data_IF_104954465745
#
_entry.id   IF_104954465745
#
_cell.length_a   1.000
_cell.length_b   1.000
_cell.length_c   1.000
_cell.angle_alpha   90.00
_cell.angle_beta   90.00
_cell.angle_gamma   90.00
#
_symmetry.space_group_name_H-M   'P 1'
#
loop_
_entity.id
_entity.type
_entity.pdbx_description
1 polymer ?
#
# COMPACT_ATOMS: atom_id res chain seq x y z
N UNK A 1 47.62 -41.31 43.27
CA UNK A 1 48.54 -40.55 42.56
C UNK A 1 48.87 -40.65 41.25
N UNK A 2 48.55 -39.82 40.25
CA UNK A 2 48.24 -39.87 38.53
C UNK A 2 49.36 -39.40 38.12
N UNK A 3 49.77 -40.43 37.20
CA UNK A 3 50.50 -40.05 36.38
C UNK A 3 49.97 -39.97 35.26
N UNK A 4 49.03 -38.50 35.08
CA UNK A 4 48.77 -38.73 33.40
C UNK A 4 49.50 -38.26 32.54
N UNK A 5 49.56 -38.74 31.22
CA UNK A 5 49.81 -38.95 30.46
C UNK A 5 49.90 -37.67 29.64
N UNK A 6 50.18 -36.62 29.68
CA UNK A 6 49.95 -35.29 28.74
C UNK A 6 50.35 -35.69 27.13
N UNK A 7 49.53 -36.06 26.36
CA UNK A 7 49.28 -36.02 25.02
C UNK A 7 48.89 -34.60 24.37
N UNK A 8 50.10 -33.90 24.07
CA UNK A 8 50.35 -33.15 23.31
C UNK A 8 49.34 -33.64 21.74
N UNK A 9 48.24 -32.66 21.39
CA UNK A 9 48.01 -32.91 20.04
C UNK A 9 48.15 -31.44 19.47
N UNK A 10 49.44 -30.73 18.96
CA UNK A 10 49.46 -29.49 18.34
C UNK A 10 49.09 -29.42 17.16
N UNK A 11 47.80 -29.06 16.50
CA UNK A 11 47.51 -28.26 15.29
C UNK A 11 46.24 -27.67 15.50
N UNK A 12 46.16 -26.91 15.69
CA UNK A 12 45.37 -25.80 14.90
C UNK A 12 44.70 -25.73 13.97
N UNK A 13 43.86 -25.07 14.10
CA UNK A 13 42.75 -24.42 12.98
C UNK A 13 43.41 -23.71 11.46
N UNK A 14 42.62 -24.64 11.17
CA UNK A 14 42.35 -24.57 9.28
C UNK A 14 41.38 -24.07 9.01
N UNK A 15 41.32 -22.88 8.84
CA UNK A 15 40.37 -22.44 7.80
C UNK A 15 39.83 -22.61 6.63
N UNK A 16 39.19 -23.83 6.85
CA UNK A 16 38.78 -24.23 5.42
C UNK A 16 37.42 -23.46 4.75
N UNK A 17 37.33 -22.21 4.01
CA UNK A 17 36.53 -21.71 3.23
C UNK A 17 36.04 -22.53 2.46
N UNK A 18 34.48 -22.56 3.24
CA UNK A 18 33.76 -23.81 2.12
C UNK A 18 33.52 -24.20 0.67
N UNK A 19 34.01 -24.62 -0.06
CA UNK A 19 33.83 -24.71 -1.22
C UNK A 19 32.31 -24.92 -1.77
N UNK A 20 32.07 -24.20 -2.88
CA UNK A 20 30.78 -23.82 -3.32
C UNK A 20 30.17 -25.26 -3.83
N UNK A 21 29.04 -25.67 -3.35
CA UNK A 21 28.57 -26.83 -3.58
C UNK A 21 27.71 -26.83 -5.17
N UNK A 22 27.98 -28.27 -6.09
CA UNK A 22 27.60 -28.40 -7.37
C UNK A 22 25.77 -27.94 -7.58
N UNK A 23 25.56 -27.83 -6.19
CA UNK A 23 23.89 -27.98 -6.62
C UNK A 23 23.31 -26.16 -5.69
N UNK A 24 24.21 -25.27 -6.19
CA UNK A 24 23.93 -23.85 -5.94
C UNK A 24 22.57 -24.10 -6.49
N UNK A 25 21.35 -24.28 -6.16
CA UNK A 25 19.96 -23.24 -6.58
C UNK A 25 20.39 -22.24 -6.81
N UNK A 26 20.14 -21.98 -8.23
CA UNK A 26 19.83 -20.90 -9.02
C UNK A 26 18.41 -20.31 -8.52
N UNK A 27 18.81 -19.40 -7.35
CA UNK A 27 17.67 -18.15 -6.42
C UNK A 27 17.29 -18.03 -7.64
N UNK A 28 16.06 -18.07 -7.91
CA UNK A 28 15.36 -17.58 -9.19
C UNK A 28 15.18 -15.88 -9.22
N UNK A 29 16.34 -15.20 -9.77
CA UNK A 29 16.18 -14.14 -10.07
C UNK A 29 15.15 -13.26 -11.05
N UNK A 30 13.97 -13.49 -10.04
CA UNK A 30 12.81 -13.08 -10.71
C UNK A 30 12.30 -11.93 -10.25
N UNK A 31 13.18 -11.03 -10.95
CA UNK A 31 12.79 -9.84 -11.22
C UNK A 31 12.95 -8.84 -10.29
N UNK A 32 14.44 -8.58 -9.47
CA UNK A 32 15.04 -7.06 -9.03
C UNK A 32 14.60 -6.26 -9.49
N UNK A 33 13.55 -5.09 -9.75
CA UNK A 33 13.29 -4.08 -10.46
C UNK A 33 14.75 -3.58 -10.44
N UNK A 34 15.21 -2.88 -11.12
CA UNK A 34 16.45 -1.86 -11.20
C UNK A 34 15.89 -0.50 -10.37
N UNK A 35 16.63 0.03 -9.14
CA UNK A 35 16.26 1.27 -8.54
C UNK A 35 15.26 2.36 -9.48
N UNK A 36 15.60 2.44 -11.20
CA UNK A 36 14.99 3.30 -11.57
C UNK A 36 13.39 2.90 -12.23
N UNK A 37 13.69 1.51 -12.12
CA UNK A 37 12.12 0.90 -12.25
C UNK A 37 11.60 0.80 -11.06
N UNK A 38 11.90 0.75 -10.23
CA UNK A 38 11.00 1.10 -9.10
C UNK A 38 10.51 2.20 -8.60
N UNK A 39 11.49 3.18 -8.98
CA UNK A 39 11.11 4.65 -8.90
C UNK A 39 10.22 5.33 -9.66
N UNK A 40 10.23 5.03 -11.14
CA UNK A 40 9.15 4.64 -12.01
C UNK A 40 7.94 4.41 -11.92
N UNK A 41 8.04 3.15 -10.98
CA UNK A 41 6.62 2.99 -10.95
C UNK A 41 6.19 3.43 -10.16
N UNK A 42 6.76 4.18 -9.21
CA UNK A 42 5.83 4.78 -7.66
C UNK A 42 5.82 6.23 -8.14
N UNK A 43 6.38 6.90 -9.19
CA UNK A 43 5.85 8.02 -10.18
C UNK A 43 4.53 8.40 -10.43
N UNK A 44 4.63 7.14 -11.49
CA UNK A 44 3.73 6.49 -12.51
C UNK A 44 2.51 5.97 -11.51
N UNK A 45 2.45 5.36 -10.44
CA UNK A 45 1.25 5.49 -9.12
C UNK A 45 0.79 6.38 -9.01
N UNK A 46 1.54 7.30 -8.40
CA UNK A 46 1.57 8.86 -8.34
C UNK A 46 0.48 9.72 -9.42
N UNK A 47 1.26 9.56 -10.10
CA UNK A 47 0.17 10.36 -11.24
C UNK A 47 -1.00 9.56 -11.30
N UNK A 48 -1.61 8.42 -11.65
CA UNK A 48 -2.35 7.72 -11.65
C UNK A 48 -3.34 8.09 -10.37
N UNK A 49 -2.75 8.15 -9.68
CA UNK A 49 -3.83 8.23 -8.40
C UNK A 49 -4.21 9.68 -8.48
N UNK A 50 -3.69 10.35 -8.31
CA UNK A 50 -3.73 12.40 -8.90
C UNK A 50 -4.96 12.47 -10.15
N UNK A 51 -4.52 11.63 -11.15
CA UNK A 51 -5.84 11.28 -12.40
C UNK A 51 -6.78 10.81 -12.06
N UNK A 52 -6.77 10.05 -11.02
CA UNK A 52 -7.76 9.10 -10.44
C UNK A 52 -8.72 10.27 -9.21
N UNK A 53 -7.48 10.67 -8.96
CA UNK A 53 -9.07 11.61 -7.41
C UNK A 53 -9.55 13.02 -8.34
N UNK A 54 -8.75 13.71 -9.52
CA UNK A 54 -9.02 14.55 -10.47
C UNK A 54 -10.61 14.12 -11.02
N UNK A 55 -10.83 13.22 -11.56
CA UNK A 55 -11.84 12.31 -12.18
C UNK A 55 -12.97 12.02 -11.52
N UNK A 56 -12.72 11.31 -10.67
CA UNK A 56 -13.69 11.07 -9.35
C UNK A 56 -14.43 12.09 -8.43
N UNK A 57 -13.51 13.26 -8.12
CA UNK A 57 -14.14 14.66 -8.18
C UNK A 57 -14.73 15.42 -8.99
N UNK A 58 -14.60 15.41 -9.92
CA UNK A 58 -15.03 16.22 -11.03
C UNK A 58 -16.38 15.42 -11.63
N UNK A 59 -16.28 14.17 -11.74
CA UNK A 59 -17.12 13.38 -11.77
C UNK A 59 -18.56 13.37 -10.82
N UNK A 60 -18.00 13.37 -9.48
CA UNK A 60 -18.74 13.66 -8.57
C UNK A 60 -18.94 12.00 -7.94
N UNK A 61 -17.93 10.96 -8.23
CA UNK A 61 -17.98 9.66 -7.57
C UNK A 61 -17.44 10.29 -6.02
N UNK A 62 -16.54 11.20 -5.67
CA UNK A 62 -16.09 11.01 -4.31
C UNK A 62 -17.32 11.82 -3.36
N UNK A 63 -18.45 12.35 -4.01
CA UNK A 63 -19.17 13.49 -2.92
C UNK A 63 -19.61 12.75 -2.01
N UNK A 64 -20.02 11.24 -1.36
CA UNK A 64 -20.13 10.78 -0.15
C UNK A 64 -18.75 10.47 1.10
N UNK A 65 -17.44 10.44 0.13
CA UNK A 65 -16.57 10.62 0.66
C UNK A 65 -16.41 12.18 1.48
N UNK A 66 -16.58 13.11 0.49
CA UNK A 66 -16.36 14.76 0.56
C UNK A 66 -17.35 15.04 1.72
N UNK A 67 -18.61 14.32 1.71
CA UNK A 67 -19.87 14.58 2.54
C UNK A 67 -19.21 14.30 3.95
N UNK A 68 -19.05 12.45 3.94
CA UNK A 68 -18.34 12.31 5.51
C UNK A 68 -17.01 12.89 6.09
N UNK A 69 -16.13 13.44 5.21
CA UNK A 69 -15.01 14.18 5.66
C UNK A 69 -15.47 15.48 6.18
N UNK A 70 -16.21 16.30 5.72
CA UNK A 70 -17.46 17.72 6.00
C UNK A 70 -17.90 17.19 6.99
N UNK A 71 -19.01 16.53 7.67
CA UNK A 71 -19.56 15.87 8.69
C UNK A 71 -18.41 16.14 9.67
N UNK A 72 -17.74 15.12 9.67
CA UNK A 72 -16.42 14.60 10.77
C UNK A 72 -16.08 16.03 11.22
N UNK A 73 -15.61 16.69 10.41
CA UNK A 73 -15.19 18.37 10.88
C UNK A 73 -16.00 19.11 11.50
N UNK A 74 -17.38 19.28 10.91
CA UNK A 74 -18.09 20.38 11.50
C UNK A 74 -18.87 19.89 12.47
N UNK A 75 -19.29 18.25 12.51
CA UNK A 75 -20.33 17.53 13.65
C UNK A 75 -19.86 16.25 13.56
N UNK A 76 -18.75 16.67 14.48
CA UNK A 76 -17.63 14.99 14.64
C UNK A 76 -18.71 14.10 15.75
N UNK A 77 -19.72 14.15 16.12
CA UNK A 77 -20.68 13.59 17.20
C UNK A 77 -22.39 13.48 16.53
N UNK A 78 -22.28 13.77 15.41
CA UNK A 78 -23.52 13.29 14.41
C UNK A 78 -23.07 12.04 13.69
N UNK A 79 -24.09 11.07 13.76
CA UNK A 79 -24.19 10.25 12.78
C UNK A 79 -24.21 10.31 11.28
N UNK A 80 -22.84 9.93 10.88
CA UNK A 80 -23.20 9.82 9.62
C UNK A 80 -23.78 8.59 8.50
N UNK A 81 -25.06 9.23 7.90
CA UNK A 81 -26.20 8.40 6.85
C UNK A 81 -25.13 7.66 6.13
N UNK A 82 -25.72 6.10 5.74
CA UNK A 82 -24.51 5.26 4.85
C UNK A 82 -25.09 5.91 3.54
N UNK A 83 -24.37 5.11 2.86
CA UNK A 83 -24.06 5.79 1.39
C UNK A 83 -25.10 5.58 0.52
N UNK A 84 -26.09 4.57 0.58
CA UNK A 84 -27.52 4.55 0.43
C UNK A 84 -28.82 5.71 0.67
N UNK A 85 -28.29 5.87 1.64
CA UNK A 85 -29.64 6.76 2.31
C UNK A 85 -28.92 8.19 2.40
N UNK A 86 -27.47 8.82 1.64
CA UNK A 86 -26.90 9.81 1.09
C UNK A 86 -27.90 10.27 -0.18
N UNK A 87 -27.38 8.64 -0.90
CA UNK A 87 -27.68 8.88 -2.68
C UNK A 87 -29.52 9.25 -2.70
N UNK A 88 -30.27 8.50 -1.82
CA UNK A 88 -31.35 8.90 -1.47
C UNK A 88 -31.91 10.21 -1.41
N UNK A 89 -31.41 10.69 -0.32
CA UNK A 89 -31.82 12.17 0.14
C UNK A 89 -31.25 12.95 -0.83
N UNK A 90 -30.52 12.72 -1.84
CA UNK A 90 -29.68 14.35 -2.69
C UNK A 90 -30.33 13.67 -4.12
N UNK A 91 -31.03 12.43 -4.77
CA UNK A 91 -32.20 12.70 -5.51
C UNK A 91 -33.24 13.26 -4.81
N UNK A 92 -33.96 12.85 -3.41
CA UNK A 92 -34.85 13.52 -2.91
C UNK A 92 -34.33 15.31 -3.29
N UNK A 93 -33.84 15.36 -3.02
CA UNK A 93 -33.62 17.48 -2.66
C UNK A 93 -33.47 17.93 -4.23
N UNK A 94 -32.97 16.96 -4.89
CA UNK A 94 -32.91 17.21 -6.59
C UNK A 94 -34.11 17.00 -7.17
N UNK A 95 -35.37 16.18 -6.58
CA UNK A 95 -36.62 16.01 -7.04
C UNK A 95 -37.66 17.28 -6.71
N UNK A 96 -37.25 17.54 -4.99
CA UNK A 96 -37.91 19.19 -4.73
C UNK A 96 -37.43 20.45 -5.54
N UNK A 97 -36.12 20.41 -5.48
CA UNK A 97 -35.50 21.83 -6.09
C UNK A 97 -35.01 21.13 -7.15
N UNK A 98 -35.67 20.91 -8.41
CA UNK A 98 -35.51 20.76 -9.69
C UNK A 98 -35.50 22.34 -10.21
N UNK A 99 -33.86 22.74 -10.72
CA UNK A 99 -33.32 23.89 -10.42
C UNK A 99 -34.07 24.58 -11.99
N UNK A 100 -33.95 26.38 -12.10
CA UNK A 100 -34.70 26.14 -12.95
C UNK A 100 -34.65 25.75 -14.28
N UNK A 101 -35.52 24.94 -14.87
CA UNK A 101 -36.07 24.01 -15.84
C UNK A 101 -36.76 25.45 -17.01
N UNK A 102 -36.07 25.26 -18.15
CA UNK A 102 -36.63 26.09 -18.95
C UNK A 102 -37.67 25.68 -19.60
N UNK A 103 -39.23 26.21 -18.68
CA UNK A 103 -40.36 25.92 -19.98
C UNK A 103 -40.33 27.35 -21.09
#
# INVERSE_FOLDING_TARGET
MDTVHNSGDPTVETGGRPLPHPFGGDTPELWTPSARAARAGRAIARAAHGVHWYVTALMGDNAYATYVAHQRRHHPHAPVPTVREFWRARMDEQDRNPGARCC
#
